data_IF_454649680633
#
_entry.id   IF_454649680633
#
_cell.length_a   1.000
_cell.length_b   1.000
_cell.length_c   1.000
_cell.angle_alpha   90.00
_cell.angle_beta   90.00
_cell.angle_gamma   90.00
#
_symmetry.space_group_name_H-M   'P 1'
#
loop_
_entity.id
_entity.type
_entity.pdbx_description
1 polymer ?
#
# COMPACT_ATOMS: atom_id res chain seq x y z
N UNK A 1 5.30 16.57 11.12
CA UNK A 1 5.76 15.08 11.09
C UNK A 1 5.10 14.13 10.02
N UNK A 2 5.35 13.58 9.63
CA UNK A 2 4.58 12.49 9.20
C UNK A 2 5.66 11.03 9.04
N UNK A 3 4.68 9.51 9.43
CA UNK A 3 5.07 8.67 9.05
C UNK A 3 4.38 8.14 7.63
N UNK A 4 5.53 8.19 6.42
CA UNK A 4 5.17 7.65 5.42
C UNK A 4 5.17 6.26 5.35
N UNK A 5 4.17 5.19 4.76
CA UNK A 5 4.00 3.85 4.12
C UNK A 5 4.13 4.02 3.02
N UNK A 6 5.42 3.13 2.48
CA UNK A 6 5.65 2.78 0.95
C UNK A 6 5.42 1.23 0.70
N UNK A 7 4.42 1.05 -0.39
CA UNK A 7 4.50 -0.45 -0.97
C UNK A 7 4.94 -0.42 -2.25
N UNK A 8 6.16 -1.43 -2.10
CA UNK A 8 6.89 -1.17 -3.59
C UNK A 8 6.53 -2.60 -4.20
N UNK A 9 5.94 -2.58 -5.53
CA UNK A 9 5.25 -4.10 -6.09
C UNK A 9 6.80 -4.61 -7.10
N UNK A 10 6.99 -5.73 -7.02
CA UNK A 10 8.28 -6.62 -7.76
C UNK A 10 7.51 -5.68 -9.43
N UNK A 11 8.41 -5.24 -10.07
CA UNK A 11 8.61 -4.71 -11.49
C UNK A 11 9.52 -5.72 -12.07
N UNK A 12 9.26 -6.88 -12.45
CA UNK A 12 10.35 -8.08 -13.26
C UNK A 12 10.55 -7.18 -14.74
N UNK A 13 11.60 -7.18 -14.83
CA UNK A 13 11.58 -6.73 -16.39
C UNK A 13 11.24 -8.12 -17.67
N UNK A 14 11.17 -9.07 -16.85
CA UNK A 14 10.54 -9.91 -18.07
C UNK A 14 9.18 -9.82 -18.08
N UNK A 15 8.48 -9.61 -17.22
CA UNK A 15 7.02 -9.61 -17.12
C UNK A 15 6.59 -8.75 -18.35
N UNK A 16 7.29 -7.98 -19.66
CA UNK A 16 6.62 -7.43 -20.43
C UNK A 16 6.13 -5.96 -19.78
N UNK A 17 5.57 -4.93 -20.37
CA UNK A 17 4.69 -4.30 -20.21
C UNK A 17 3.44 -4.26 -19.26
N UNK A 18 3.20 -4.09 -18.17
CA UNK A 18 1.98 -4.00 -17.21
C UNK A 18 1.45 -2.93 -16.53
N UNK A 19 0.19 -2.52 -16.75
CA UNK A 19 -0.89 -1.67 -15.83
C UNK A 19 -1.75 -2.44 -14.79
N UNK A 20 -1.91 -2.02 -14.27
CA UNK A 20 -3.03 -2.31 -12.91
C UNK A 20 -3.35 -1.53 -12.22
N UNK A 21 -5.06 -1.13 -11.67
CA UNK A 21 -5.38 -0.43 -10.75
C UNK A 21 -5.25 -1.23 -9.64
N UNK A 22 -5.07 -0.56 -8.45
CA UNK A 22 -5.27 -1.44 -6.99
C UNK A 22 -6.03 -0.42 -6.16
N UNK A 23 -7.03 -1.16 -5.20
CA UNK A 23 -7.66 -0.72 -4.66
C UNK A 23 -7.03 -0.73 -3.28
N UNK A 24 -6.11 0.14 -2.37
CA UNK A 24 -5.48 -0.13 -1.10
C UNK A 24 -6.39 0.90 0.11
N UNK A 25 -6.25 -0.27 1.12
CA UNK A 25 -6.96 -0.01 2.17
C UNK A 25 -5.73 0.06 3.50
N UNK A 26 -5.24 1.57 3.64
CA UNK A 26 -3.94 1.53 4.94
C UNK A 26 -5.00 2.19 5.79
N UNK A 27 -4.46 1.05 6.98
CA UNK A 27 -5.46 1.34 8.55
C UNK A 27 -4.23 1.21 9.36
N UNK A 28 -4.49 1.88 10.18
CA UNK A 28 -3.58 2.42 11.69
C UNK A 28 -4.29 1.46 12.75
N UNK A 29 -4.00 0.49 13.35
CA UNK A 29 -4.88 -0.34 14.12
C UNK A 29 -4.44 -0.04 15.89
N UNK A 30 -5.84 -0.74 16.54
CA UNK A 30 -5.20 -0.93 18.03
C UNK A 30 -4.28 -1.24 18.21
N UNK A 31 -3.51 -1.53 19.49
CA UNK A 31 -2.67 -2.12 19.86
C UNK A 31 -2.85 -3.80 20.06
N UNK A 32 -3.82 -3.70 20.13
CA UNK A 32 -4.30 -5.31 20.14
C UNK A 32 -4.86 -6.05 18.49
N UNK A 33 -4.36 -4.99 17.49
CA UNK A 33 -5.00 -5.39 16.33
C UNK A 33 -6.27 -5.41 16.05
N UNK A 34 -7.51 -5.37 16.69
CA UNK A 34 -8.79 -5.66 16.84
C UNK A 34 -9.58 -4.11 15.70
N UNK A 35 -9.18 -2.57 16.04
CA UNK A 35 -10.05 -2.02 15.62
C UNK A 35 -8.79 -0.87 15.00
N UNK A 36 -9.82 -0.53 14.05
CA UNK A 36 -9.37 0.72 12.70
C UNK A 36 -9.20 1.98 13.68
N UNK A 37 -7.95 2.71 13.50
CA UNK A 37 -7.99 4.05 14.17
C UNK A 37 -8.10 5.01 13.33
N UNK A 38 -7.29 4.89 12.39
CA UNK A 38 -7.36 5.20 10.97
C UNK A 38 -7.39 4.53 9.79
N UNK A 39 -8.47 4.88 9.26
CA UNK A 39 -8.17 4.27 7.54
C UNK A 39 -8.61 4.76 6.86
N UNK A 40 -7.63 5.09 5.40
CA UNK A 40 -7.46 5.73 3.96
C UNK A 40 -7.72 4.52 2.81
N UNK A 41 -8.87 4.83 2.47
CA UNK A 41 -9.16 3.78 1.15
C UNK A 41 -8.49 4.80 -0.14
N UNK A 42 -7.78 4.50 -0.76
CA UNK A 42 -7.30 5.29 -2.13
C UNK A 42 -6.81 3.90 -3.23
N UNK A 43 -7.23 4.80 -4.35
CA UNK A 43 -7.09 3.66 -6.01
C UNK A 43 -5.85 4.32 -6.50
N UNK A 44 -5.25 3.48 -7.14
CA UNK A 44 -4.03 3.49 -7.56
C UNK A 44 -4.23 3.22 -8.97
N UNK A 45 -3.31 3.76 -9.92
CA UNK A 45 -2.63 3.30 -11.41
C UNK A 45 -1.01 3.30 -11.43
N UNK A 46 -0.95 1.67 -11.57
CA UNK A 46 0.69 1.46 -11.63
C UNK A 46 1.09 0.47 -12.38
N UNK A 47 2.21 1.07 -12.97
CA UNK A 47 2.79 0.50 -13.91
C UNK A 47 4.27 -0.08 -14.06
N UNK A 48 4.90 -0.42 -15.04
CA UNK A 48 6.43 -0.37 -15.07
C UNK A 48 7.38 0.48 -14.94
N UNK A 49 6.65 2.18 -14.88
CA UNK A 49 7.37 3.27 -14.43
C UNK A 49 7.32 3.91 -12.97
N UNK A 50 5.86 3.64 -12.38
CA UNK A 50 5.35 3.76 -11.29
C UNK A 50 4.80 2.46 -10.73
N UNK A 51 5.74 1.84 -10.12
CA UNK A 51 5.23 0.70 -9.36
C UNK A 51 4.99 0.66 -7.64
N UNK A 52 5.25 1.13 -7.54
CA UNK A 52 4.89 2.18 -5.78
C UNK A 52 3.70 2.91 -5.70
N UNK A 53 3.15 2.62 -4.06
CA UNK A 53 2.26 3.89 -3.53
C UNK A 53 2.84 4.09 -2.21
N UNK A 54 2.51 5.08 -1.95
CA UNK A 54 2.43 6.05 -0.34
C UNK A 54 1.40 6.72 -0.11
N UNK A 55 1.32 6.41 1.60
CA UNK A 55 0.30 6.62 1.95
C UNK A 55 1.27 7.88 3.25
N UNK A 56 0.37 8.92 3.68
CA UNK A 56 1.65 9.52 4.86
C UNK A 56 0.31 9.74 6.21
N UNK A 57 0.48 9.67 7.44
CA UNK A 57 0.11 9.36 8.43
C UNK A 57 0.80 11.00 9.61
N UNK A 58 0.03 12.04 9.72
CA UNK A 58 0.26 13.30 10.49
C UNK A 58 0.32 12.25 12.23
N UNK A 59 1.79 12.43 12.32
CA UNK A 59 2.30 11.93 13.66
C UNK A 59 1.28 12.46 14.64
N UNK A 60 0.77 13.60 14.57
CA UNK A 60 -0.22 14.18 15.76
C UNK A 60 -1.29 13.15 16.00
N UNK A 61 -2.01 12.94 14.51
CA UNK A 61 -3.11 11.58 14.51
C UNK A 61 -2.93 10.33 15.11
N UNK A 62 -1.72 10.05 15.40
CA UNK A 62 -0.93 8.82 15.62
C UNK A 62 -0.73 8.87 17.19
N UNK A 63 -0.48 10.47 17.83
CA UNK A 63 -0.04 10.38 19.30
C UNK A 63 -1.07 10.71 19.90
N UNK A 64 -2.65 11.14 18.96
CA UNK A 64 -3.92 11.86 20.17
C UNK A 64 -4.17 10.63 21.06
N UNK A 65 -3.72 11.43 22.54
CA UNK A 65 -4.26 11.21 23.88
C UNK A 65 -5.58 10.71 24.15
N UNK A 66 -5.86 9.08 24.62
CA UNK A 66 -6.70 8.77 24.18
C UNK A 66 -7.16 8.27 23.13
N UNK A 67 -6.89 7.53 21.82
CA UNK A 67 -7.09 6.81 20.57
C UNK A 67 -7.07 5.52 20.91
N UNK A 68 -6.44 5.20 22.35
CA UNK A 68 -5.74 3.82 22.15
C UNK A 68 -4.64 3.74 21.30
N UNK A 69 -4.41 4.17 20.25
CA UNK A 69 -2.97 4.29 19.36
C UNK A 69 -1.63 3.93 20.04
N UNK A 70 -1.22 4.59 21.18
CA UNK A 70 0.05 4.58 21.54
C UNK A 70 -0.03 4.81 23.08
N UNK A 71 -0.67 3.65 23.69
CA UNK A 71 -0.87 3.67 25.34
C UNK A 71 0.51 3.00 25.52
N UNK A 72 1.70 3.80 26.16
CA UNK A 72 2.97 3.74 26.11
C UNK A 72 3.94 3.22 25.52
N UNK A 73 3.75 2.44 24.23
CA UNK A 73 4.56 1.60 23.55
C UNK A 73 4.97 2.43 22.47
N UNK A 74 6.46 2.44 22.03
CA UNK A 74 6.83 2.81 20.68
C UNK A 74 6.52 2.40 19.62
N UNK A 75 5.54 1.70 19.48
CA UNK A 75 5.08 0.39 18.59
C UNK A 75 4.35 1.36 17.86
N UNK A 76 3.64 1.15 16.74
CA UNK A 76 2.60 1.75 15.07
C UNK A 76 2.24 0.34 14.78
N UNK A 77 1.15 -0.37 14.99
CA UNK A 77 0.51 -1.57 13.82
C UNK A 77 -0.29 -1.05 12.56
N UNK A 78 0.36 -1.84 11.86
CA UNK A 78 -0.21 -1.14 10.05
C UNK A 78 -0.90 -2.32 9.53
N UNK A 79 -2.45 -2.33 9.06
CA UNK A 79 -2.54 -3.02 7.92
C UNK A 79 -3.19 -2.54 6.63
N UNK A 80 -2.24 -3.08 5.38
CA UNK A 80 -2.95 -2.66 4.08
C UNK A 80 -3.70 -3.77 3.31
N UNK A 81 -4.72 -3.16 3.05
CA UNK A 81 -5.85 -4.57 1.83
C UNK A 81 -5.37 -3.76 1.03
N UNK A 82 -5.02 -4.76 -0.35
CA UNK A 82 -4.74 -4.12 -1.74
C UNK A 82 -5.08 -5.49 -2.61
N UNK A 83 -6.38 -5.17 -3.35
CA UNK A 83 -6.69 -5.85 -4.53
C UNK A 83 -6.63 -5.32 -5.21
N UNK A 84 -6.18 -5.91 -6.18
CA UNK A 84 -5.53 -5.69 -7.69
C UNK A 84 -6.84 -6.22 -8.92
N UNK A 85 -6.91 -4.84 -9.62
CA UNK A 85 -7.79 -4.96 -10.40
C UNK A 85 -7.51 -4.67 -11.91
N UNK A 86 -8.01 -4.96 -12.92
CA UNK A 86 -7.84 -4.53 -14.24
C UNK A 86 -6.73 -5.06 -14.66
N UNK A 87 -5.89 -5.94 -14.08
CA UNK A 87 -4.27 -5.85 -14.49
C UNK A 87 -4.21 -6.52 -15.43
N UNK A 88 -3.41 -6.11 -16.88
CA UNK A 88 -3.44 -6.03 -18.28
C UNK A 88 -1.83 -6.12 -18.16
N UNK A 89 -1.45 -6.97 -18.78
CA UNK A 89 0.28 -7.47 -19.55
C UNK A 89 0.29 -7.69 -20.73
N UNK A 90 0.67 -6.55 -21.35
CA UNK A 90 1.70 -6.86 -22.75
C UNK A 90 2.83 -7.32 -22.65
N UNK A 91 3.18 -8.85 -23.41
CA UNK A 91 3.92 -9.33 -23.62
C UNK A 91 4.81 -9.18 -24.96
N UNK A 92 5.75 -8.17 -25.34
CA UNK A 92 6.81 -8.25 -26.62
C UNK A 92 7.83 -9.44 -26.82
N UNK A 93 7.11 -10.75 -26.45
CA UNK A 93 7.61 -11.70 -27.40
C UNK A 93 7.43 -11.92 -28.56
N UNK A 94 8.20 -11.81 -29.50
CA UNK A 94 8.35 -12.59 -30.89
C UNK A 94 8.30 -13.78 -30.27
N UNK A 95 7.07 -14.73 -30.74
CA UNK A 95 6.99 -16.04 -30.08
C UNK A 95 8.51 -16.76 -31.01
N UNK A 96 9.45 -17.49 -30.26
CA UNK A 96 10.43 -17.83 -30.64
C UNK A 96 9.82 -19.20 -31.11
N UNK A 97 9.39 -19.31 -32.13
CA UNK A 97 8.94 -20.62 -33.00
C UNK A 97 10.12 -21.43 -33.02
N UNK A 98 10.16 -22.53 -32.28
CA UNK A 98 10.76 -23.51 -32.00
C UNK A 98 10.31 -24.76 -33.26
#
# INVERSE_FOLDING_TARGET
MFLFVYVIFDNDPWTGHWVAQLQCTFRLLSQDGKKDLVSVPKTYTIDNTNYYVVVGFPIEEIRKKGSGLIISTGTVRLQIDILWEDIQISNSYEQVHL
#
